data_IF_463270651173
#
_entry.id   IF_463270651173
#
_cell.length_a   1.000
_cell.length_b   1.000
_cell.length_c   1.000
_cell.angle_alpha   90.00
_cell.angle_beta   90.00
_cell.angle_gamma   90.00
#
_symmetry.space_group_name_H-M   'P 1'
#
loop_
_entity.id
_entity.type
_entity.pdbx_description
1 polymer ?
#
# COMPACT_ATOMS: atom_id res chain seq x y z
N UNK A 1 0.88 2.34 -20.49
CA UNK A 1 0.63 0.22 -20.51
C UNK A 1 0.18 -0.03 -21.97
N UNK A 2 -0.11 -1.12 -22.04
CA UNK A 2 0.02 -1.39 -23.68
C UNK A 2 -1.88 -2.16 -23.96
N UNK A 3 -2.24 -2.27 -25.30
CA UNK A 3 -3.66 -2.35 -25.26
C UNK A 3 -3.65 -3.55 -24.01
N UNK A 4 -3.29 -5.10 -23.98
CA UNK A 4 -3.22 -6.27 -23.33
C UNK A 4 -3.68 -5.87 -21.86
N UNK A 5 -2.68 -5.01 -21.26
CA UNK A 5 -2.59 -4.82 -19.91
C UNK A 5 -3.72 -4.00 -20.00
N UNK A 6 -4.10 -2.97 -20.68
CA UNK A 6 -5.04 -2.03 -20.54
C UNK A 6 -6.97 -2.58 -19.96
N UNK A 7 -6.90 -3.81 -20.71
CA UNK A 7 -8.27 -4.97 -20.47
C UNK A 7 -8.36 -5.25 -19.52
N UNK A 8 -7.09 -5.58 -18.29
CA UNK A 8 -7.28 -6.46 -17.22
C UNK A 8 -7.72 -5.09 -16.35
N UNK A 9 -7.79 -3.41 -16.56
CA UNK A 9 -8.28 -2.56 -16.15
C UNK A 9 -9.90 -2.18 -16.13
N UNK A 10 -10.29 -3.25 -16.90
CA UNK A 10 -11.93 -2.22 -18.16
C UNK A 10 -12.90 -2.20 -16.89
N UNK A 11 -12.65 -3.03 -15.56
CA UNK A 11 -13.50 -2.47 -14.81
C UNK A 11 -13.21 -1.99 -13.98
N UNK A 12 -14.41 -0.63 -12.94
CA UNK A 12 -13.83 -0.61 -11.50
C UNK A 12 -14.00 -1.32 -10.70
N UNK A 13 -13.14 -1.99 -9.43
CA UNK A 13 -13.23 -2.38 -8.12
C UNK A 13 -14.03 -1.96 -7.35
N UNK A 14 -14.41 -0.64 -7.39
CA UNK A 14 -15.65 0.01 -5.96
C UNK A 14 -16.87 -0.26 -6.63
N UNK A 15 -17.29 0.40 -8.00
CA UNK A 15 -18.96 0.38 -8.47
C UNK A 15 -19.00 -0.86 -9.53
N UNK A 16 -18.21 -1.72 -9.92
CA UNK A 16 -18.53 -2.81 -10.66
C UNK A 16 -18.78 -2.46 -12.13
N UNK A 17 -18.58 -1.50 -12.59
CA UNK A 17 -18.88 -0.45 -13.33
C UNK A 17 -17.54 0.03 -15.00
N UNK A 18 -17.83 0.11 -16.16
CA UNK A 18 -17.11 -0.25 -16.92
C UNK A 18 -15.83 1.23 -16.92
N UNK A 19 -15.03 1.79 -16.39
CA UNK A 19 -13.71 2.86 -16.46
C UNK A 19 -14.55 3.84 -17.39
N UNK A 20 -14.89 3.98 -18.33
CA UNK A 20 -15.22 4.94 -19.30
C UNK A 20 -16.77 5.26 -18.81
N UNK A 21 -16.90 4.73 -18.23
CA UNK A 21 -18.66 5.22 -17.53
C UNK A 21 -18.63 6.09 -16.41
N UNK A 22 -17.38 6.51 -16.04
CA UNK A 22 -17.34 7.61 -15.47
C UNK A 22 -17.10 9.32 -16.03
N UNK A 23 -17.10 9.13 -17.44
CA UNK A 23 -17.33 10.38 -18.22
C UNK A 23 -15.93 10.99 -18.42
N UNK A 24 -14.75 9.94 -18.24
CA UNK A 24 -13.26 11.02 -17.99
C UNK A 24 -12.30 9.62 -18.32
N UNK A 25 -11.50 9.63 -19.45
CA UNK A 25 -10.44 8.86 -19.98
C UNK A 25 -9.26 8.36 -18.83
N UNK A 26 -9.65 8.24 -17.45
CA UNK A 26 -8.85 8.32 -16.58
C UNK A 26 -9.52 7.34 -15.47
N UNK A 27 -8.36 6.30 -14.88
CA UNK A 27 -8.27 5.62 -13.79
C UNK A 27 -7.46 5.31 -13.29
N UNK A 28 -7.71 4.63 -11.92
CA UNK A 28 -6.31 4.66 -11.00
C UNK A 28 -6.21 3.06 -10.87
N UNK A 29 -4.80 2.79 -10.81
CA UNK A 29 -4.10 1.58 -10.61
C UNK A 29 -3.80 1.00 -9.06
N UNK A 30 -4.22 0.95 -7.90
CA UNK A 30 -3.85 0.75 -6.83
C UNK A 30 -3.26 -0.14 -6.03
N UNK A 31 -2.22 -0.37 -6.24
CA UNK A 31 -1.65 -1.56 -5.18
C UNK A 31 -1.54 -0.68 -3.54
N UNK A 32 -2.52 -1.98 -2.51
CA UNK A 32 -2.93 -1.64 -1.21
C UNK A 32 -1.63 -2.55 -0.30
N UNK A 33 -0.63 -2.78 0.42
CA UNK A 33 0.04 -2.96 1.41
C UNK A 33 0.04 -2.96 2.61
N UNK A 34 -0.23 -3.98 3.67
CA UNK A 34 -0.25 -3.38 4.91
C UNK A 34 1.06 -4.37 5.91
N UNK A 35 1.75 -3.31 6.30
CA UNK A 35 3.07 -3.70 7.29
C UNK A 35 3.07 -3.39 8.64
N UNK A 36 3.20 -4.12 9.26
CA UNK A 36 2.99 -4.42 10.94
C UNK A 36 4.49 -3.95 11.11
N UNK A 37 4.59 -3.24 12.32
CA UNK A 37 6.17 -2.92 12.71
C UNK A 37 6.35 -3.95 14.01
N UNK A 38 7.54 -4.85 14.02
CA UNK A 38 8.03 -5.91 14.67
C UNK A 38 8.80 -4.34 15.93
N UNK A 39 7.76 -4.47 16.88
CA UNK A 39 8.20 -3.52 17.84
C UNK A 39 9.54 -3.42 18.74
N UNK A 40 9.95 -5.38 18.76
CA UNK A 40 10.89 -5.91 19.64
C UNK A 40 12.46 -5.25 18.91
N UNK A 41 12.44 -5.93 17.71
CA UNK A 41 13.28 -5.26 16.71
C UNK A 41 13.49 -3.75 16.74
N UNK A 42 12.24 -2.85 16.69
CA UNK A 42 12.41 -1.88 16.76
C UNK A 42 12.92 -1.09 18.53
N UNK A 43 12.88 -1.64 19.66
CA UNK A 43 13.20 -1.25 21.01
C UNK A 43 14.63 -1.97 21.07
N UNK A 44 15.02 -2.90 20.60
CA UNK A 44 16.56 -3.65 20.06
C UNK A 44 17.68 -1.96 19.54
N UNK A 45 17.53 -1.65 18.55
CA UNK A 45 17.67 -0.98 17.55
C UNK A 45 17.38 0.43 18.22
N UNK A 46 16.82 1.03 18.97
CA UNK A 46 16.92 2.40 19.89
C UNK A 46 17.35 2.40 20.89
N UNK A 47 17.55 0.80 21.58
CA UNK A 47 18.04 0.62 22.83
C UNK A 47 19.59 0.91 22.75
N UNK A 48 20.29 0.35 21.54
CA UNK A 48 21.82 0.39 20.70
C UNK A 48 21.99 1.64 20.48
N UNK A 49 20.60 2.61 19.71
CA UNK A 49 21.43 4.13 19.61
C UNK A 49 21.56 4.68 20.58
N UNK A 50 20.67 4.76 22.12
CA UNK A 50 20.58 5.09 23.48
C UNK A 50 22.17 5.01 23.94
N UNK A 51 22.26 3.75 24.20
CA UNK A 51 24.03 3.44 24.38
C UNK A 51 24.96 4.10 23.57
N UNK A 52 24.73 4.05 22.30
CA UNK A 52 26.23 5.10 21.81
C UNK A 52 26.05 6.10 21.58
N UNK A 53 24.66 6.97 21.97
CA UNK A 53 24.66 8.15 21.80
C UNK A 53 24.06 8.73 20.56
N UNK A 54 23.98 7.91 19.36
CA UNK A 54 24.26 8.21 18.08
C UNK A 54 23.22 6.88 17.53
N UNK A 55 22.21 7.62 16.94
CA UNK A 55 21.75 6.13 15.87
C UNK A 55 22.26 6.00 14.61
N UNK A 56 22.67 7.11 14.22
CA UNK A 56 23.47 6.90 12.97
C UNK A 56 24.73 5.60 13.17
N UNK A 57 25.62 5.43 14.56
CA UNK A 57 26.06 4.71 14.50
C UNK A 57 25.27 3.15 15.09
N UNK A 58 24.51 3.15 15.38
CA UNK A 58 23.50 1.75 15.62
C UNK A 58 22.89 1.40 14.49
N UNK A 59 22.87 2.24 13.20
CA UNK A 59 22.21 1.38 12.60
C UNK A 59 23.25 0.89 11.62
N UNK A 60 24.80 1.70 11.76
CA UNK A 60 26.09 1.03 11.00
C UNK A 60 26.78 -0.47 11.52
N UNK A 61 26.56 -0.63 12.68
CA UNK A 61 26.84 -1.67 14.14
C UNK A 61 25.38 -2.45 14.59
N UNK A 62 24.48 -2.34 14.66
CA UNK A 62 23.29 -2.95 14.98
C UNK A 62 23.06 -4.32 13.82
N UNK A 63 22.05 -4.99 14.43
CA UNK A 63 21.55 -6.62 13.44
C UNK A 63 21.08 -5.41 12.28
N UNK A 64 20.94 -5.85 11.08
CA UNK A 64 20.29 -5.66 9.79
C UNK A 64 18.63 -6.68 10.03
N UNK A 65 17.73 -6.34 10.85
CA UNK A 65 16.95 -6.88 11.15
C UNK A 65 15.34 -5.88 10.61
N UNK A 66 14.30 -7.08 10.12
CA UNK A 66 13.23 -5.94 9.32
C UNK A 66 12.37 -6.07 10.37
N UNK A 67 12.79 -4.20 10.36
CA UNK A 67 11.75 -3.46 11.33
C UNK A 67 10.27 -3.32 10.98
N UNK A 68 9.68 -4.28 9.76
CA UNK A 68 8.33 -4.15 9.70
C UNK A 68 8.04 -5.54 8.75
N UNK A 69 7.04 -6.03 9.09
CA UNK A 69 6.67 -7.09 8.10
C UNK A 69 5.41 -7.03 7.28
N UNK A 70 5.13 -7.70 6.36
CA UNK A 70 3.93 -7.96 5.10
C UNK A 70 3.26 -8.54 6.06
N UNK A 71 1.40 -7.85 6.75
CA UNK A 71 0.59 -8.51 7.08
C UNK A 71 -0.18 -8.91 6.20
N UNK A 72 -0.33 -8.75 5.19
CA UNK A 72 -1.43 -9.36 4.18
C UNK A 72 -0.58 -9.72 2.45
N UNK A 73 -1.11 -10.57 1.56
CA UNK A 73 -0.76 -10.44 0.34
C UNK A 73 -0.98 -8.52 -0.52
N UNK A 74 -0.43 -8.27 -1.12
CA UNK A 74 -0.74 -6.79 -1.77
C UNK A 74 -2.14 -7.26 -2.43
N UNK A 75 -2.81 -6.43 -2.14
CA UNK A 75 -4.34 -6.33 -3.07
C UNK A 75 -4.26 -5.42 -4.23
N UNK A 76 -4.50 -5.61 -4.79
CA UNK A 76 -4.80 -4.86 -6.35
C UNK A 76 -5.98 -4.66 -6.68
N UNK A 77 -6.00 -2.82 -7.37
CA UNK A 77 -7.34 -2.73 -7.41
C UNK A 77 -7.55 -1.94 -8.78
N UNK A 78 -8.70 -1.97 -9.45
CA UNK A 78 -8.90 -0.95 -10.48
C UNK A 78 -9.94 0.06 -9.87
N UNK A 79 -9.46 1.35 -9.47
CA UNK A 79 -10.67 2.53 -9.66
C UNK A 79 -10.64 3.18 -10.55
N UNK A 80 -12.32 3.42 -10.91
CA UNK A 80 -12.33 4.81 -12.00
C UNK A 80 -12.49 6.47 -11.31
N UNK A 81 -12.30 7.55 -11.92
CA UNK A 81 -12.38 8.81 -11.75
C UNK A 81 -13.42 9.08 -10.99
N UNK A 82 -14.42 8.38 -11.37
CA UNK A 82 -15.61 9.11 -10.30
C UNK A 82 -15.33 8.30 -9.03
N UNK A 83 -15.05 6.92 -8.72
CA UNK A 83 -15.06 6.49 -7.47
C UNK A 83 -13.85 6.64 -6.54
N UNK A 84 -13.02 7.33 -7.27
CA UNK A 84 -11.61 7.99 -6.66
C UNK A 84 -11.81 9.20 -6.21
N UNK A 85 -12.79 10.03 -6.65
CA UNK A 85 -13.29 11.32 -6.32
C UNK A 85 -14.19 11.60 -5.16
N UNK A 86 -15.10 10.77 -5.12
CA UNK A 86 -16.50 10.96 -4.73
C UNK A 86 -16.65 9.80 -3.68
N UNK A 87 -16.06 8.72 -3.37
CA UNK A 87 -15.46 8.06 -2.22
C UNK A 87 -15.02 8.43 -1.30
N UNK A 88 -15.02 8.82 -0.06
CA UNK A 88 -14.09 8.93 1.10
C UNK A 88 -13.86 7.53 1.95
N UNK A 89 -13.61 6.53 1.14
CA UNK A 89 -13.19 4.90 2.08
C UNK A 89 -11.79 5.11 2.27
N UNK A 90 -12.08 4.77 3.78
CA UNK A 90 -10.45 4.04 4.60
C UNK A 90 -10.03 2.98 3.44
N UNK A 91 -8.44 3.03 3.66
CA UNK A 91 -7.39 1.94 2.84
C UNK A 91 -7.80 0.48 3.57
N UNK A 92 -8.21 0.73 4.84
CA UNK A 92 -8.77 -0.67 4.88
C UNK A 92 -10.08 -1.17 4.52
N UNK A 93 -10.77 -0.62 4.24
CA UNK A 93 -11.80 -0.25 3.15
C UNK A 93 -11.86 -0.84 1.89
N UNK A 94 -10.98 -0.03 1.29
CA UNK A 94 -10.31 -0.32 0.02
C UNK A 94 -9.68 -1.78 -0.09
N UNK A 95 -9.20 -2.11 0.86
CA UNK A 95 -8.10 -3.34 0.59
C UNK A 95 -9.11 -5.04 0.74
N UNK A 96 -10.17 -4.59 1.11
CA UNK A 96 -11.27 -5.58 1.25
C UNK A 96 -12.58 -5.40 0.15
N UNK A 97 -12.17 -4.42 -0.70
CA UNK A 97 -12.79 -4.20 -1.68
C UNK A 97 -12.40 -5.59 -2.89
N UNK A 98 -13.55 -6.04 -3.81
CA UNK A 98 -13.24 -7.31 -4.32
C UNK A 98 -12.79 -6.44 -5.58
N UNK A 99 -11.55 -7.28 -6.50
CA UNK A 99 -11.43 -6.71 -7.93
C UNK A 99 -12.09 -7.55 -8.82
#
# INVERSE_FOLDING_TARGET
MKERALREHATCSLCAKRIGDAGLPLFWAVTIERYGIDLRAAQRQDGLAALLGSPALAQAMGPDEDLARPMMEPVKLTVCERCAVDQQLPIAVLAEARG
#
